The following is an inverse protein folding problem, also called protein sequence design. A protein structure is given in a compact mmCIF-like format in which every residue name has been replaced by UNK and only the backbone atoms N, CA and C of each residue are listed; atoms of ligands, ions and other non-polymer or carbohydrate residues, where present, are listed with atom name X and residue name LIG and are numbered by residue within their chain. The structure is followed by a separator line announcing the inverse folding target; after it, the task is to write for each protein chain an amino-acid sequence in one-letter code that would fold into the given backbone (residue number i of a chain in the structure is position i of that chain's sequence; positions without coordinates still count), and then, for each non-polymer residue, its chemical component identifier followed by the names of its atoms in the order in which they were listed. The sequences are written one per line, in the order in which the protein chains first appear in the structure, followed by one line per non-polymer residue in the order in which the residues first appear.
data_IF_591365483058
#
_entry.id   IF_591365483058
#
_cell.length_a   1.000
_cell.length_b   1.000
_cell.length_c   1.000
_cell.angle_alpha   90.00
_cell.angle_beta   90.00
_cell.angle_gamma   90.00
#
_symmetry.space_group_name_H-M   'P 1'
#
loop_
_entity.id
_entity.type
_entity.pdbx_description
1 polymer ?
#
# COMPACT_ATOMS: atom_id res chain seq x y z
N UNK A 1 9.71 26.06 20.43
CA UNK A 1 9.76 27.68 20.75
C UNK A 1 9.70 28.04 22.21
N UNK A 2 10.59 28.30 22.59
CA UNK A 2 10.91 28.43 23.80
C UNK A 2 9.78 29.46 24.89
N UNK A 3 9.62 30.48 23.92
CA UNK A 3 8.42 31.50 24.19
C UNK A 3 7.11 31.24 23.76
N UNK A 4 6.58 30.71 23.09
CA UNK A 4 5.55 29.95 22.36
C UNK A 4 5.36 28.71 21.92
N UNK A 5 5.09 27.51 22.62
CA UNK A 5 5.08 26.46 22.20
C UNK A 5 4.26 26.41 20.84
N UNK A 6 2.73 26.92 20.75
CA UNK A 6 2.15 26.61 19.88
C UNK A 6 2.49 27.00 18.68
N UNK A 7 3.29 27.82 18.59
CA UNK A 7 3.76 28.51 17.09
C UNK A 7 4.91 27.99 16.74
N UNK A 8 5.71 26.47 17.57
CA UNK A 8 6.85 25.86 17.62
C UNK A 8 6.77 24.88 16.38
N UNK A 9 7.45 23.86 16.59
CA UNK A 9 7.86 22.80 15.27
C UNK A 9 6.33 21.61 16.02
N UNK A 10 5.59 21.46 14.72
CA UNK A 10 4.45 20.67 15.70
C UNK A 10 4.71 18.82 15.38
N UNK A 11 4.90 18.67 16.37
CA UNK A 11 5.83 17.05 16.29
C UNK A 11 4.30 16.15 16.01
N UNK A 12 4.16 15.54 14.97
CA UNK A 12 2.67 14.96 14.47
C UNK A 12 3.31 13.54 15.29
N UNK A 13 2.15 12.79 15.77
CA UNK A 13 2.72 11.47 16.46
C UNK A 13 1.96 10.59 15.55
N UNK A 14 1.12 10.30 14.30
CA UNK A 14 0.32 9.47 13.08
C UNK A 14 1.71 9.12 12.56
N UNK A 15 2.00 7.82 12.52
CA UNK A 15 2.70 7.24 11.85
C UNK A 15 2.78 7.91 10.08
N UNK A 16 1.18 8.18 9.31
CA UNK A 16 1.10 8.67 8.29
C UNK A 16 1.65 10.11 8.27
N UNK A 17 1.21 10.71 9.60
CA UNK A 17 1.53 12.25 9.31
C UNK A 17 3.36 12.09 9.51
N UNK A 18 4.17 11.20 10.26
CA UNK A 18 5.43 11.63 10.19
C UNK A 18 6.10 10.89 9.07
N UNK A 19 5.73 10.02 8.13
CA UNK A 19 5.65 9.85 6.80
C UNK A 19 5.70 11.19 5.45
N UNK A 20 4.48 11.72 6.08
CA UNK A 20 4.05 12.96 5.54
C UNK A 20 5.12 14.55 5.88
N UNK A 21 5.57 14.28 7.12
CA UNK A 21 6.39 15.27 7.18
C UNK A 21 7.91 15.10 6.74
N UNK A 22 8.10 13.82 6.68
CA UNK A 22 9.44 13.52 6.24
C UNK A 22 9.57 13.65 4.67
N UNK A 23 8.53 13.45 3.73
CA UNK A 23 8.04 13.86 2.61
C UNK A 23 7.59 15.69 2.43
N UNK A 24 7.70 16.37 3.12
CA UNK A 24 7.73 17.41 3.17
C UNK A 24 8.85 17.89 3.25
N UNK A 25 9.63 17.60 4.10
CA UNK A 25 10.92 17.52 4.16
C UNK A 25 11.92 17.54 2.56
N UNK A 26 12.17 16.24 2.11
CA UNK A 26 12.33 16.25 1.11
C UNK A 26 11.93 17.14 -0.37
N UNK A 27 10.68 18.24 0.05
CA UNK A 27 9.73 19.19 -1.07
C UNK A 27 10.42 20.73 -0.48
N UNK A 28 10.38 21.19 -2.09
CA UNK A 28 10.37 22.70 -1.77
C UNK A 28 9.30 23.23 -1.54
N UNK A 29 8.72 23.16 -0.47
CA UNK A 29 7.10 23.08 0.40
C UNK A 29 7.21 24.79 0.52
N UNK A 30 7.89 25.47 0.64
CA UNK A 30 7.60 26.66 0.73
C UNK A 30 6.96 27.69 -0.61
N UNK A 31 7.28 26.87 -1.76
CA UNK A 31 6.83 27.49 -3.15
C UNK A 31 5.60 27.03 -3.28
N UNK A 32 5.10 27.51 -4.15
CA UNK A 32 3.21 27.03 -4.17
C UNK A 32 3.98 25.79 -5.52
N UNK A 33 4.56 25.47 -5.95
CA UNK A 33 4.61 24.22 -7.09
C UNK A 33 5.10 22.90 -5.53
N UNK A 34 5.61 22.85 -4.70
CA UNK A 34 5.90 22.39 -3.35
C UNK A 34 4.60 21.88 -2.96
N UNK A 35 3.45 23.28 -2.27
CA UNK A 35 2.71 22.93 -2.00
C UNK A 35 1.68 22.33 -2.69
N UNK A 36 1.38 22.55 -4.12
CA UNK A 36 0.61 21.43 -5.24
C UNK A 36 1.49 20.31 -4.88
N UNK A 37 2.35 19.61 -4.77
CA UNK A 37 3.21 18.82 -4.70
C UNK A 37 2.63 17.42 -3.61
N UNK A 38 2.41 18.47 -2.53
CA UNK A 38 1.96 18.06 -1.25
C UNK A 38 0.61 17.90 -1.07
N UNK A 39 -0.08 18.72 -1.67
CA UNK A 39 -1.91 18.54 -1.97
C UNK A 39 -2.05 16.84 -2.33
N UNK A 40 -1.43 16.83 -3.59
CA UNK A 40 -1.35 15.57 -4.54
C UNK A 40 -1.16 13.90 -3.62
N UNK A 41 -0.40 14.35 -2.78
CA UNK A 41 0.18 12.98 -2.08
C UNK A 41 -0.88 12.57 -1.29
N UNK A 42 -1.17 11.62 -0.53
CA UNK A 42 -2.31 11.28 0.12
C UNK A 42 -1.83 10.18 1.30
N UNK A 43 -1.73 10.01 2.36
CA UNK A 43 -1.46 9.13 3.32
C UNK A 43 -2.11 8.33 4.67
N UNK A 44 -1.92 7.37 4.83
CA UNK A 44 -3.24 6.65 5.82
C UNK A 44 -2.48 5.84 6.81
N UNK A 45 -3.39 5.60 7.91
CA UNK A 45 -2.86 4.98 8.78
C UNK A 45 -3.78 3.22 8.84
N UNK A 46 -3.27 2.43 7.99
CA UNK A 46 -4.35 1.59 7.96
C UNK A 46 -4.46 1.45 6.06
N UNK A 47 -5.45 1.05 5.56
CA UNK A 47 -6.90 1.07 4.59
C UNK A 47 -7.79 1.20 4.85
N UNK A 48 -7.82 2.69 4.16
CA UNK A 48 -9.39 3.19 4.74
C UNK A 48 -10.62 2.13 3.77
N UNK A 49 -11.51 2.45 3.38
CA UNK A 49 -12.47 1.82 2.74
C UNK A 49 -13.47 3.53 1.44
N UNK A 50 -13.57 3.25 0.66
CA UNK A 50 -13.07 2.26 0.04
C UNK A 50 -12.17 2.17 -1.20
N UNK A 51 -10.78 1.70 -1.12
CA UNK A 51 -9.57 1.49 -2.29
C UNK A 51 -10.05 0.74 -3.49
N UNK A 52 -10.35 1.52 -4.13
CA UNK A 52 -10.80 0.95 -5.87
C UNK A 52 -9.47 -0.14 -6.50
N UNK A 53 -8.19 0.44 -6.40
CA UNK A 53 -6.96 0.53 -6.77
C UNK A 53 -6.11 -0.60 -6.22
N UNK A 54 -5.82 -1.95 -6.96
CA UNK A 54 -4.79 -2.60 -6.67
C UNK A 54 -3.43 -1.81 -5.73
N UNK A 55 -3.20 -2.21 -5.02
CA UNK A 55 -1.89 -1.71 -3.80
C UNK A 55 -0.17 -2.09 -5.02
N UNK A 56 0.21 -1.19 -4.92
CA UNK A 56 1.60 -1.09 -5.93
C UNK A 56 2.61 -1.06 -4.79
N UNK A 57 4.15 -1.77 -4.69
CA UNK A 57 5.01 -1.93 -4.30
C UNK A 57 6.45 -1.11 -4.75
N UNK A 58 7.35 -0.31 -3.88
CA UNK A 58 8.10 0.15 -4.56
C UNK A 58 9.65 -0.67 -4.42
N UNK A 59 10.17 -1.45 -5.16
CA UNK A 59 11.44 -2.87 -4.42
C UNK A 59 12.75 -2.04 -4.33
N UNK A 60 13.19 -1.19 -4.97
CA UNK A 60 14.06 -0.25 -4.33
C UNK A 60 14.15 0.09 -3.08
N UNK A 61 12.79 0.53 -2.33
CA UNK A 61 12.39 1.03 -1.00
C UNK A 61 12.73 -0.26 0.32
N UNK A 62 11.92 -1.45 -0.49
CA UNK A 62 11.81 -2.08 -0.05
C UNK A 62 12.66 -2.89 1.44
N UNK A 63 12.71 -2.89 2.47
CA UNK A 63 13.47 -3.82 3.86
C UNK A 63 14.33 -5.04 3.14
N UNK A 64 13.31 -5.95 2.84
CA UNK A 64 13.90 -7.20 2.40
C UNK A 64 14.78 -7.07 1.67
N UNK A 65 15.20 -6.06 0.72
CA UNK A 65 15.80 -5.80 -0.52
C UNK A 65 17.01 -4.85 -0.22
N UNK A 66 16.79 -3.71 0.76
CA UNK A 66 17.86 -2.93 1.17
C UNK A 66 18.58 -3.28 2.44
N UNK A 67 18.20 -3.75 2.88
CA UNK A 67 18.94 -4.19 4.78
C UNK A 67 19.52 -5.78 4.72
N UNK A 68 20.29 -5.89 4.88
CA UNK A 68 21.38 -6.94 5.36
C UNK A 68 19.91 -7.45 6.37
N UNK A 69 19.91 -9.36 6.46
CA UNK A 69 18.88 -9.85 7.10
C UNK A 69 18.99 -9.92 8.43
N UNK A 70 20.43 -9.79 9.03
CA UNK A 70 20.98 -10.01 10.25
C UNK A 70 20.80 -8.45 11.63
N UNK A 71 20.53 -7.32 10.38
CA UNK A 71 20.79 -5.96 10.87
C UNK A 71 18.91 -6.10 11.48
N UNK A 72 19.23 -5.27 12.95
CA UNK A 72 17.81 -4.43 13.53
C UNK A 72 17.27 -3.91 12.74
N UNK A 73 15.94 -3.28 13.22
CA UNK A 73 14.80 -2.53 12.22
C UNK A 73 14.03 -2.30 13.28
N UNK A 74 13.26 -0.71 13.36
CA UNK A 74 12.00 -0.75 14.15
C UNK A 74 10.79 -0.37 13.28
N UNK A 75 9.70 -0.83 13.63
CA UNK A 75 8.49 -0.33 13.05
C UNK A 75 7.52 0.73 13.37
N UNK A 76 7.46 1.62 12.66
CA UNK A 76 7.23 2.96 12.69
C UNK A 76 5.67 3.57 13.56
N UNK A 77 4.96 2.21 13.09
CA UNK A 77 3.62 1.97 13.62
C UNK A 77 3.92 1.81 15.80
N UNK A 78 5.23 1.15 15.90
CA UNK A 78 5.17 0.78 17.29
C UNK A 78 5.64 2.31 17.95
N UNK A 79 6.80 2.64 17.50
CA UNK A 79 7.94 3.77 17.53
C UNK A 79 6.50 5.37 17.85
N UNK A 80 5.60 5.18 16.96
CA UNK A 80 4.76 6.65 17.00
C UNK A 80 3.60 6.17 18.36
N UNK A 81 3.08 5.05 19.03
CA UNK A 81 2.54 4.63 19.38
C UNK A 81 3.15 4.76 21.14
N UNK A 82 4.57 4.36 21.19
CA UNK A 82 5.25 4.52 22.33
C UNK A 82 5.50 6.29 22.89
N UNK A 83 5.71 7.26 21.73
CA UNK A 83 5.62 8.41 21.52
C UNK A 83 4.23 9.15 21.86
N UNK A 84 3.03 8.79 21.72
CA UNK A 84 2.25 8.97 22.12
C UNK A 84 0.76 8.98 20.90
N UNK A 85 0.86 8.21 19.91
CA UNK A 85 -0.28 8.03 18.99
C UNK A 85 -1.43 6.93 19.41
N UNK A 86 -2.18 7.71 19.70
CA UNK A 86 -3.28 6.44 20.39
C UNK A 86 -4.60 5.68 19.68
N UNK A 87 -4.27 5.65 18.68
CA UNK A 87 -5.18 4.93 17.37
C UNK A 87 -4.74 3.35 17.01
N UNK A 88 -3.29 3.34 17.09
CA UNK A 88 -2.74 1.35 17.25
C UNK A 88 -4.05 0.57 17.42
N UNK A 89 -4.51 0.72 18.65
CA UNK A 89 -5.22 -0.95 18.61
C UNK A 89 -6.51 -0.52 17.82
N UNK A 90 -7.08 0.56 17.39
CA UNK A 90 -8.22 0.70 16.67
C UNK A 90 -8.28 0.50 15.60
N UNK A 91 -6.75 1.27 15.10
CA UNK A 91 -5.97 0.38 13.50
C UNK A 91 -6.00 -0.67 12.98
N UNK A 92 -5.44 -1.85 14.27
CA UNK A 92 -5.01 -2.99 14.25
C UNK A 92 -6.66 -4.07 13.93
N UNK A 93 -7.25 -3.63 14.58
CA UNK A 93 -8.79 -4.17 14.83
C UNK A 93 -9.71 -3.83 13.53
N UNK A 94 -9.90 -2.59 12.54
CA UNK A 94 -10.02 -2.12 11.55
C UNK A 94 -9.27 -3.30 10.73
N UNK A 95 -8.09 -2.86 10.53
CA UNK A 95 -7.16 -3.87 9.57
C UNK A 95 -7.74 -5.47 9.73
N UNK A 96 -7.55 -5.90 10.60
CA UNK A 96 -7.93 -7.10 10.90
C UNK A 96 -9.59 -7.59 10.16
N UNK A 97 -10.67 -6.47 10.43
CA UNK A 97 -11.84 -6.35 9.71
C UNK A 97 -11.55 -6.79 8.08
N UNK A 98 -10.90 -5.89 7.92
CA UNK A 98 -10.30 -5.59 6.42
C UNK A 98 -9.51 -6.81 5.58
N UNK A 99 -9.49 -7.57 6.48
CA UNK A 99 -8.42 -8.80 6.01
C UNK A 99 -9.12 -10.02 5.87
N UNK A 100 -9.86 -10.46 6.95
CA UNK A 100 -10.74 -11.45 6.75
C UNK A 100 -12.11 -10.90 5.48
N UNK A 101 -12.28 -9.77 5.02
CA UNK A 101 -13.20 -9.75 3.77
C UNK A 101 -12.40 -10.13 2.83
N UNK A 102 -11.00 -9.37 2.55
CA UNK A 102 -10.34 -9.88 1.72
C UNK A 102 -9.90 -11.24 1.36
N UNK A 103 -9.36 -11.89 2.04
CA UNK A 103 -9.67 -13.42 2.35
C UNK A 103 -11.00 -13.86 2.39
N UNK A 104 -12.36 -13.54 1.98
CA UNK A 104 -13.44 -14.08 1.87
C UNK A 104 -13.13 -13.50 -0.23
N UNK A 105 -13.05 -12.52 -0.22
CA UNK A 105 -12.95 -12.04 -1.74
C UNK A 105 -11.91 -13.28 -2.84
N UNK A 106 -10.89 -13.39 -1.76
CA UNK A 106 -9.32 -14.21 -2.46
C UNK A 106 -10.02 -15.73 -2.78
N UNK A 107 -10.67 -16.39 -2.23
CA UNK A 107 -11.31 -17.56 -2.06
C UNK A 107 -12.33 -17.16 -3.10
N UNK A 108 -13.13 -16.62 -3.44
CA UNK A 108 -14.14 -16.85 -4.54
C UNK A 108 -13.59 -16.16 -5.95
N UNK A 109 -12.21 -15.21 -5.44
CA UNK A 109 -11.11 -15.54 -6.77
C UNK A 109 -11.01 -16.37 -7.14
N UNK A 110 -10.44 -17.42 -6.56
CA UNK A 110 -9.43 -18.52 -6.97
C UNK A 110 -10.23 -19.53 -7.22
N UNK A 111 -11.56 -19.84 -6.56
CA UNK A 111 -12.80 -20.82 -7.29
C UNK A 111 -13.02 -20.43 -8.57
N UNK A 112 -13.77 -19.00 -8.96
CA UNK A 112 -13.70 -18.06 -10.58
C UNK A 112 -12.18 -18.75 -11.23
N UNK A 113 -10.96 -18.78 -10.88
CA UNK A 113 -10.22 -18.50 -11.80
C UNK A 113 -9.62 -20.37 -12.08
N UNK A 114 -10.18 -21.12 -11.13
CA UNK A 114 -10.29 -22.63 -11.13
C UNK A 114 -11.13 -22.78 -12.63
N UNK A 115 -12.43 -22.51 -12.34
CA UNK A 115 -13.82 -22.16 -13.19
C UNK A 115 -13.31 -22.15 -14.58
N UNK A 116 -12.55 -20.64 -14.75
CA UNK A 116 -12.21 -20.43 -15.82
C UNK A 116 -11.02 -21.09 -16.70
N UNK A 117 -10.22 -21.75 -15.79
CA UNK A 117 -9.68 -22.74 -16.78
C UNK A 117 -10.20 -24.01 -16.69
N UNK A 118 -11.21 -24.35 -16.10
CA UNK A 118 -11.91 -25.78 -16.88
C UNK A 118 -12.43 -25.27 -17.88
N UNK A 119 -13.23 -24.22 -17.90
CA UNK A 119 -14.06 -23.70 -19.25
C UNK A 119 -13.11 -23.91 -20.80
N UNK A 120 -11.86 -22.73 -20.55
CA UNK A 120 -11.06 -22.88 -21.36
C UNK A 120 -10.32 -23.81 -21.86
N UNK A 121 -10.01 -25.36 -21.38
CA UNK A 121 -10.02 -26.46 -21.79
C UNK A 121 -11.24 -27.15 -22.02
N UNK A 122 -12.00 -27.03 -22.10
CA UNK A 122 -13.88 -27.60 -22.51
C UNK A 122 -13.85 -27.07 -23.64
N UNK A 123 -13.56 -25.51 -24.02
CA UNK A 123 -13.77 -24.98 -25.65
C UNK A 123 -12.42 -24.76 -26.37
N UNK A 124 -11.46 -25.65 -26.08
CA UNK A 124 -10.04 -25.04 -26.52
C UNK A 124 -10.15 -25.43 -28.08
N UNK A 125 -11.07 -26.57 -28.60
CA UNK A 125 -11.19 -27.26 -30.03
C UNK A 125 -11.78 -26.17 -30.60
N UNK A 126 -12.75 -25.08 -29.78
CA UNK A 126 -13.21 -23.82 -30.59
C UNK A 126 -12.19 -22.81 -30.64
N UNK A 127 -11.66 -22.75 -29.74
CA UNK A 127 -10.50 -20.90 -29.79
C UNK A 127 -9.29 -21.55 -30.13
N UNK A 128 -9.17 -22.61 -30.82
CA UNK A 128 -7.79 -23.00 -30.68
C UNK A 128 -7.02 -22.15 -32.43
N UNK A 129 -8.15 -21.33 -33.03
CA UNK A 129 -7.57 -20.61 -34.00
C UNK A 129 -6.75 -19.11 -33.42
N UNK A 130 -7.46 -18.93 -32.34
CA UNK A 130 -7.28 -17.32 -31.87
C UNK A 130 -6.17 -17.74 -31.26
N UNK A 131 -6.17 -18.89 -30.15
CA UNK A 131 -4.74 -19.49 -29.20
C UNK A 131 -3.58 -19.25 -30.27
N UNK A 132 -3.58 -20.27 -31.17
CA UNK A 132 -2.23 -20.06 -32.37
C UNK A 132 -2.14 -19.03 -32.41
N UNK A 133 -2.52 -18.17 -33.18
CA UNK A 133 -2.42 -16.35 -33.12
C UNK A 133 -1.64 -15.37 -31.74
N UNK A 134 -2.38 -15.89 -30.24
CA UNK A 134 -1.83 -15.12 -29.55
C UNK A 134 -0.10 -15.96 -29.19
N UNK A 135 -0.29 -17.30 -29.67
CA UNK A 135 1.22 -18.00 -29.29
C UNK A 135 1.61 -17.40 -30.20
N UNK A 136 1.47 -16.82 -31.54
CA UNK A 136 2.44 -16.70 -32.80
C UNK A 136 3.11 -15.18 -32.12
N UNK A 137 2.76 -14.25 -31.33
CA UNK A 137 2.80 -12.86 -30.99
C UNK A 137 3.42 -13.33 -29.54
N UNK A 138 3.81 -14.34 -28.55
CA UNK A 138 4.05 -14.47 -26.90
C UNK A 138 3.46 -13.81 -26.30
N UNK A 139 1.90 -13.88 -26.26
CA UNK A 139 0.45 -13.45 -25.66
C UNK A 139 0.72 -15.01 -24.31
N UNK A 140 0.30 -15.95 -25.12
CA UNK A 140 0.28 -17.22 -24.32
C UNK A 140 1.41 -18.02 -24.83
N UNK A 141 1.81 -18.71 -23.40
CA UNK A 141 3.15 -19.38 -23.62
C UNK A 141 2.40 -21.01 -23.69
#
# INVERSE_FOLDING_TARGET
MNTNPSRGPYHFRAPSRIFWRTVRGMLPHKTKRGQAALERLKVFDGIPHPTTRKRMVVPAALKVVRLKPTRKFAYLGRLAHEVGWKYQAVTATLEEKRKEKAKIHYRKKKKLTKLRKQAEKNVEGKIHKYTKVLKKHGLLV
#
